data_IF_139001422674
#
_entry.id   IF_139001422674
#
_cell.length_a   1.000
_cell.length_b   1.000
_cell.length_c   1.000
_cell.angle_alpha   90.00
_cell.angle_beta   90.00
_cell.angle_gamma   90.00
#
_symmetry.space_group_name_H-M   'P 1'
#
loop_
_entity.id
_entity.type
_entity.pdbx_description
1 polymer ?
#
# COMPACT_ATOMS: atom_id res chain seq x y z
N UNK A 1 -7.40 -19.62 3.78
CA UNK A 1 -7.36 -17.81 3.85
C UNK A 1 -6.53 -17.78 2.83
N UNK A 2 -7.11 -16.45 2.22
CA UNK A 2 -6.16 -15.84 1.20
C UNK A 2 -5.44 -14.88 1.77
N UNK A 3 -4.03 -14.38 1.36
CA UNK A 3 -3.20 -13.04 1.78
C UNK A 3 -3.99 -12.17 0.86
N UNK A 4 -4.15 -10.81 1.40
CA UNK A 4 -4.72 -9.46 0.98
C UNK A 4 -3.28 -8.77 0.79
N UNK A 5 -3.25 -7.66 -0.22
CA UNK A 5 -1.95 -6.50 -0.13
C UNK A 5 -3.17 -5.64 -0.75
N UNK A 6 -3.37 -4.18 0.27
CA UNK A 6 -3.82 -3.65 0.08
C UNK A 6 -3.39 -1.96 -0.13
N UNK A 7 -3.40 -1.21 -0.76
CA UNK A 7 -3.23 0.57 -0.92
C UNK A 7 -3.98 1.43 -1.32
N UNK A 8 -4.28 2.02 -0.01
CA UNK A 8 -5.23 3.05 -0.08
C UNK A 8 -4.49 4.40 -0.38
N UNK A 9 -5.02 5.26 -1.23
CA UNK A 9 -4.57 6.61 -1.22
C UNK A 9 -5.68 7.84 -0.02
N UNK A 10 -5.43 8.49 -0.12
CA UNK A 10 -6.20 10.08 0.12
C UNK A 10 -6.87 10.59 -0.93
N UNK A 11 -8.06 10.90 -0.44
CA UNK A 11 -9.41 11.25 -1.80
C UNK A 11 -8.51 12.57 -1.97
N UNK A 12 -7.83 13.95 -1.53
CA UNK A 12 -7.21 15.04 -1.64
C UNK A 12 -6.34 14.90 -2.01
N UNK A 13 -5.88 14.07 -2.65
CA UNK A 13 -4.65 13.68 -4.06
C UNK A 13 -5.28 14.30 -5.08
N UNK A 14 -4.59 15.18 -5.82
CA UNK A 14 -4.92 15.75 -7.14
C UNK A 14 -4.74 15.20 -8.28
N UNK A 15 -5.31 15.14 -9.12
CA UNK A 15 -4.79 14.64 -10.54
C UNK A 15 -3.59 14.95 -11.20
N UNK A 16 -3.39 16.24 -11.01
CA UNK A 16 -1.77 16.53 -11.33
C UNK A 16 -1.26 16.04 -10.57
N UNK A 17 -1.00 15.97 -9.29
CA UNK A 17 -0.12 14.92 -8.48
C UNK A 17 -0.14 13.35 -8.53
N UNK A 18 -0.88 13.04 -9.00
CA UNK A 18 -1.63 11.22 -9.42
C UNK A 18 -0.65 11.47 -10.69
N UNK A 19 -0.77 12.00 -11.96
CA UNK A 19 -0.60 11.68 -13.15
C UNK A 19 1.25 11.42 -13.24
N UNK A 20 1.97 11.82 -12.27
CA UNK A 20 3.64 11.47 -12.46
C UNK A 20 3.25 10.09 -11.92
N UNK A 21 2.83 9.91 -10.70
CA UNK A 21 2.62 8.48 -9.65
C UNK A 21 2.04 7.38 -10.81
N UNK A 22 0.90 7.76 -11.58
CA UNK A 22 0.52 6.62 -12.77
C UNK A 22 1.44 6.57 -13.44
N UNK A 23 2.41 7.70 -14.21
CA UNK A 23 2.97 7.48 -15.35
C UNK A 23 4.37 6.37 -14.86
N UNK A 24 4.79 6.47 -13.50
CA UNK A 24 5.82 5.89 -12.99
C UNK A 24 5.49 4.19 -12.23
N UNK A 25 4.12 4.02 -12.56
CA UNK A 25 3.44 3.12 -11.86
C UNK A 25 3.59 2.00 -13.28
N UNK A 26 3.45 2.38 -14.51
CA UNK A 26 3.35 2.11 -15.50
C UNK A 26 4.57 1.94 -16.19
N UNK A 27 5.71 2.63 -15.79
CA UNK A 27 7.32 1.95 -15.87
C UNK A 27 7.88 1.20 -15.43
N UNK A 28 7.24 0.71 -14.14
CA UNK A 28 7.21 -0.34 -13.25
C UNK A 28 6.58 -2.06 -13.61
N UNK A 29 5.31 -1.49 -13.97
CA UNK A 29 4.35 -2.35 -14.78
C UNK A 29 5.37 -3.45 -16.07
N UNK A 30 6.04 -2.59 -17.02
CA UNK A 30 6.58 -2.61 -17.59
C UNK A 30 7.69 -3.52 -17.47
N UNK A 31 8.66 -3.16 -16.38
CA UNK A 31 9.68 -3.91 -15.98
C UNK A 31 9.74 -4.71 -15.46
N UNK A 32 8.43 -5.53 -14.56
CA UNK A 32 8.19 -6.20 -13.69
C UNK A 32 7.80 -7.69 -14.80
N UNK A 33 7.54 -8.91 -14.38
CA UNK A 33 6.66 -9.77 -14.88
C UNK A 33 5.44 -9.65 -14.61
N UNK A 34 5.00 -8.96 -14.28
CA UNK A 34 3.18 -8.94 -14.17
C UNK A 34 2.60 -9.27 -15.33
N UNK A 35 1.32 -10.22 -14.78
CA UNK A 35 0.99 -11.07 -15.95
C UNK A 35 -0.71 -10.48 -15.88
N UNK A 36 -1.38 -10.35 -17.00
CA UNK A 36 -2.93 -10.77 -17.04
C UNK A 36 -3.46 -11.68 -17.68
N UNK A 37 -4.70 -12.09 -17.52
CA UNK A 37 -5.44 -13.12 -18.46
C UNK A 37 -5.59 -12.88 -19.45
N UNK A 38 -5.55 -13.75 -20.77
CA UNK A 38 -6.07 -13.51 -21.90
C UNK A 38 -6.67 -15.21 -22.09
N UNK A 39 -7.91 -14.88 -22.94
CA UNK A 39 -8.89 -15.74 -23.59
C UNK A 39 -8.40 -15.75 -24.92
N UNK A 40 -7.67 -16.93 -25.56
CA UNK A 40 -7.40 -17.47 -26.92
C UNK A 40 -8.41 -18.59 -27.27
N UNK A 41 -8.94 -18.16 -28.07
CA UNK A 41 -9.34 -19.59 -29.03
C UNK A 41 -8.74 -20.54 -30.19
N UNK A 42 -8.54 -21.71 -29.34
CA UNK A 42 -7.70 -22.69 -30.40
C UNK A 42 -8.80 -23.74 -31.21
N UNK A 43 -8.38 -24.23 -32.46
CA UNK A 43 -9.75 -25.19 -32.22
C UNK A 43 -11.25 -24.53 -32.28
N UNK A 44 -11.62 -23.60 -31.67
CA UNK A 44 -12.84 -23.38 -31.35
C UNK A 44 -13.09 -23.59 -29.92
N UNK A 45 -12.04 -23.77 -29.07
CA UNK A 45 -12.25 -24.00 -27.91
C UNK A 45 -11.42 -22.69 -27.25
N UNK A 46 -12.49 -21.65 -26.36
CA UNK A 46 -11.55 -21.39 -25.52
C UNK A 46 -10.76 -21.44 -24.50
N UNK A 47 -9.88 -21.03 -24.29
CA UNK A 47 -8.77 -20.88 -23.11
C UNK A 47 -8.15 -20.22 -22.61
N UNK A 48 -7.70 -20.09 -21.59
CA UNK A 48 -6.92 -19.01 -20.92
C UNK A 48 -5.85 -18.97 -20.56
N UNK A 49 -5.14 -17.99 -20.84
CA UNK A 49 -3.46 -17.89 -20.93
C UNK A 49 -2.87 -17.10 -20.14
N UNK A 50 -1.80 -16.83 -19.22
CA UNK A 50 -1.06 -15.65 -18.75
C UNK A 50 0.14 -15.33 -20.06
N UNK A 51 -0.43 -14.07 -20.01
CA UNK A 51 0.28 -13.19 -21.44
C UNK A 51 1.37 -12.08 -20.23
N UNK A 52 2.05 -11.31 -21.05
CA UNK A 52 2.66 -9.98 -20.02
C UNK A 52 1.65 -8.63 -19.66
N UNK A 53 0.99 -8.30 -18.63
CA UNK A 53 0.84 -7.51 -18.91
C UNK A 53 1.03 -6.20 -19.02
N UNK A 54 0.61 -5.28 -19.66
CA UNK A 54 0.76 -4.12 -20.50
C UNK A 54 -0.40 -3.09 -20.42
N UNK A 55 0.18 -1.77 -19.91
CA UNK A 55 -0.77 -0.53 -19.61
C UNK A 55 -1.66 -0.27 -21.59
N UNK A 56 -2.47 0.01 -21.41
CA UNK A 56 -2.82 0.11 -22.93
C UNK A 56 -3.37 1.76 -22.67
N UNK A 57 -2.73 2.90 -24.01
CA UNK A 57 -2.87 4.29 -23.61
C UNK A 57 -4.29 4.45 -24.26
N UNK A 58 -4.68 5.18 -23.15
CA UNK A 58 -5.93 5.48 -23.25
C UNK A 58 -6.79 5.15 -22.53
N UNK A 59 -6.42 4.02 -21.68
CA UNK A 59 -6.96 3.43 -20.74
C UNK A 59 -7.29 4.12 -19.33
N UNK A 60 -8.21 3.69 -18.62
CA UNK A 60 -8.27 4.24 -17.29
C UNK A 60 -8.07 3.66 -16.39
N UNK A 61 -7.36 2.62 -16.78
CA UNK A 61 -6.51 1.75 -15.56
C UNK A 61 -5.03 0.70 -16.35
N UNK A 62 -4.25 0.24 -15.67
CA UNK A 62 -3.93 -0.98 -16.36
C UNK A 62 -4.15 -2.06 -14.62
N UNK A 63 -4.25 -3.23 -15.16
CA UNK A 63 -4.50 -4.58 -14.61
C UNK A 63 -3.36 -5.50 -14.47
N UNK A 64 -3.38 -6.48 -13.67
CA UNK A 64 -2.76 -7.61 -13.41
C UNK A 64 -3.15 -8.70 -12.80
N UNK A 65 -3.09 -10.27 -12.51
CA UNK A 65 -3.31 -10.82 -11.65
C UNK A 65 -1.95 -12.27 -11.74
N UNK A 66 -1.24 -11.94 -12.01
CA UNK A 66 -0.23 -12.44 -11.81
C UNK A 66 1.08 -12.44 -12.53
N UNK A 67 2.34 -13.36 -12.10
CA UNK A 67 3.46 -12.99 -12.91
C UNK A 67 3.54 -13.89 -13.98
N UNK A 68 4.18 -13.70 -15.16
CA UNK A 68 4.19 -14.36 -16.17
C UNK A 68 5.41 -15.32 -15.96
N UNK A 69 6.66 -14.81 -15.32
CA UNK A 69 7.92 -16.16 -15.29
C UNK A 69 7.51 -16.98 -14.37
N UNK A 70 7.02 -17.09 -13.29
CA UNK A 70 6.51 -17.84 -12.65
C UNK A 70 5.13 -18.70 -13.41
N UNK A 71 4.46 -17.68 -13.70
CA UNK A 71 2.79 -18.92 -14.31
C UNK A 71 2.11 -19.02 -13.30
N UNK A 72 2.31 -18.17 -12.23
CA UNK A 72 1.47 -18.10 -10.95
C UNK A 72 0.41 -16.51 -11.00
N UNK A 73 -0.97 -17.20 -10.58
CA UNK A 73 -2.29 -15.88 -10.79
C UNK A 73 -3.12 -15.86 -9.61
N UNK A 74 -3.78 -15.10 -9.24
CA UNK A 74 -5.10 -14.93 -8.59
C UNK A 74 -5.92 -13.72 -8.75
N UNK A 75 -6.38 -12.91 -7.44
CA UNK A 75 -7.46 -12.29 -8.63
C UNK A 75 -6.87 -10.83 -8.61
N UNK A 76 -7.67 -10.49 -10.19
CA UNK A 76 -6.82 -9.05 -10.78
C UNK A 76 -6.84 -8.27 -9.70
N UNK A 77 -6.17 -7.37 -9.91
CA UNK A 77 -5.41 -5.67 -9.27
C UNK A 77 -5.68 -4.94 -10.61
N UNK A 78 -6.10 -4.12 -10.18
CA UNK A 78 -6.31 -2.48 -10.96
C UNK A 78 -5.63 -1.63 -10.28
N UNK A 79 -4.67 -0.49 -11.56
CA UNK A 79 -4.22 0.44 -10.94
C UNK A 79 -5.51 1.80 -11.53
N UNK A 80 -5.80 2.53 -10.91
CA UNK A 80 -6.71 3.56 -11.42
C UNK A 80 -5.54 4.46 -12.13
N UNK A 81 -6.10 5.46 -13.51
CA UNK A 81 -5.47 6.39 -13.97
C UNK A 81 -6.00 7.56 -13.37
N UNK A 82 -7.02 7.51 -13.21
CA UNK A 82 -7.31 8.84 -12.05
C UNK A 82 -7.82 8.70 -10.59
N UNK A 83 -8.02 9.16 -10.12
CA UNK A 83 -8.15 9.72 -8.85
C UNK A 83 -9.25 9.85 -8.99
N UNK A 84 -10.02 9.16 -7.46
CA UNK A 84 -11.83 9.66 -6.58
C UNK A 84 -11.50 10.82 -5.28
N UNK A 85 -11.93 12.02 -5.86
CA UNK A 85 -12.06 13.07 -5.00
C UNK A 85 -13.17 12.63 -3.92
N UNK A 86 -13.48 13.97 -3.13
CA UNK A 86 -14.69 13.41 -2.02
C UNK A 86 -16.17 14.06 -2.63
N UNK A 87 -16.77 13.12 -2.57
CA UNK A 87 -18.58 13.10 -3.15
C UNK A 87 -19.12 13.97 -2.19
N UNK A 88 -18.33 14.86 -1.08
CA UNK A 88 -18.86 15.55 -0.24
C UNK A 88 -18.40 16.36 0.71
N UNK A 89 -18.43 16.47 2.13
CA UNK A 89 -17.61 17.05 3.36
C UNK A 89 -16.63 16.28 3.16
N UNK A 90 -15.41 17.06 3.49
CA UNK A 90 -13.47 16.93 3.55
C UNK A 90 -13.66 16.23 4.78
N UNK A 91 -13.21 14.39 5.43
CA UNK A 91 -13.18 15.28 6.83
C UNK A 91 -12.23 15.50 7.78
N UNK A 92 -12.37 15.57 8.50
CA UNK A 92 -10.68 16.81 9.83
C UNK A 92 -9.47 15.63 9.54
N UNK A 93 -9.33 14.19 9.36
CA UNK A 93 -8.27 13.44 8.74
C UNK A 93 -8.60 12.67 7.73
N UNK A 94 -7.55 13.48 6.81
CA UNK A 94 -7.23 12.95 5.71
C UNK A 94 -6.19 11.57 5.61
N UNK A 95 -5.38 11.40 6.31
CA UNK A 95 -4.82 10.02 6.30
C UNK A 95 -5.32 8.71 6.26
N UNK A 96 -4.97 8.15 5.10
CA UNK A 96 -5.30 6.81 4.76
C UNK A 96 -5.63 5.96 6.23
N UNK A 97 -4.11 6.12 6.93
CA UNK A 97 -3.51 5.35 7.93
C UNK A 97 -5.00 5.29 9.16
N UNK A 98 -5.64 6.21 9.36
CA UNK A 98 -6.49 6.76 10.06
C UNK A 98 -7.47 5.36 9.74
N UNK A 99 -7.80 5.27 8.74
CA UNK A 99 -9.34 4.17 8.50
C UNK A 99 -8.78 2.86 9.26
N UNK A 100 -7.82 2.37 10.00
CA UNK A 100 -7.28 1.47 10.87
C UNK A 100 -7.92 1.86 12.06
N UNK A 101 -7.85 2.46 12.29
CA UNK A 101 -8.94 3.02 13.61
C UNK A 101 -10.35 3.39 13.64
N UNK A 102 -10.52 4.10 12.51
CA UNK A 102 -12.02 4.47 12.10
C UNK A 102 -12.16 3.98 10.70
N UNK A 103 -12.92 2.56 10.22
CA UNK A 103 -12.62 1.70 9.44
C UNK A 103 -14.28 2.83 8.41
N UNK A 104 -15.26 3.32 9.15
CA UNK A 104 -15.81 4.26 8.15
C UNK A 104 -15.25 5.44 7.59
N UNK A 105 -14.51 6.29 8.05
CA UNK A 105 -14.13 7.13 7.59
C UNK A 105 -13.90 6.79 5.86
N UNK A 106 -14.41 8.40 5.33
CA UNK A 106 -14.27 7.97 3.96
C UNK A 106 -13.04 9.26 3.06
N UNK A 107 -12.22 8.87 3.84
CA UNK A 107 -10.91 9.97 3.86
C UNK A 107 -9.95 9.16 2.68
N UNK A 108 -10.04 7.90 2.04
CA UNK A 108 -9.35 7.04 1.02
C UNK A 108 -10.26 6.64 0.12
N UNK A 109 -9.64 6.02 -0.88
CA UNK A 109 -9.96 5.31 -2.06
C UNK A 109 -9.14 4.07 -2.43
N UNK A 110 -9.73 3.10 -2.65
CA UNK A 110 -8.65 1.87 -2.69
C UNK A 110 -8.27 1.95 -4.16
N UNK A 111 -6.47 1.37 -4.26
CA UNK A 111 -5.88 1.45 -5.47
C UNK A 111 -5.60 0.18 -5.83
N UNK A 112 -5.63 -0.75 -4.90
CA UNK A 112 -5.86 -2.14 -5.03
C UNK A 112 -5.81 -2.61 -3.53
N UNK A 113 -6.74 -3.82 -3.92
CA UNK A 113 -7.12 -4.45 -2.81
C UNK A 113 -7.40 -5.79 -2.33
N UNK A 114 -7.72 -6.36 -3.26
CA UNK A 114 -7.83 -8.18 -3.68
C UNK A 114 -6.79 -9.18 -3.44
N UNK A 115 -7.30 -9.85 -3.45
CA UNK A 115 -6.43 -11.51 -2.89
C UNK A 115 -4.84 -11.48 -3.72
N UNK A 116 -4.06 -11.62 -3.04
CA UNK A 116 -2.75 -11.84 -3.83
C UNK A 116 -2.36 -13.58 -3.43
N UNK A 117 -3.44 -14.23 -2.84
CA UNK A 117 -3.14 -15.61 -2.55
C UNK A 117 -1.56 -16.13 -2.02
N UNK A 118 -0.67 -15.40 -1.73
CA UNK A 118 0.64 -15.52 -1.90
C UNK A 118 1.87 -15.99 -3.23
N UNK A 119 0.98 -15.88 -4.13
CA UNK A 119 1.61 -15.90 -5.45
C UNK A 119 2.84 -14.45 -5.76
N UNK A 120 3.60 -15.36 -6.15
CA UNK A 120 5.00 -14.44 -6.72
C UNK A 120 5.00 -12.21 -7.48
N UNK A 121 3.56 -12.64 -7.67
CA UNK A 121 3.21 -11.09 -8.48
C UNK A 121 3.14 -9.78 -6.88
N UNK A 122 2.79 -10.36 -6.09
CA UNK A 122 2.68 -9.91 -4.84
C UNK A 122 3.70 -9.08 -4.64
N UNK A 123 5.06 -8.97 -4.64
CA UNK A 123 5.99 -8.83 -4.23
C UNK A 123 6.23 -7.12 -5.42
N UNK A 124 5.60 -7.48 -6.15
CA UNK A 124 5.70 -6.65 -7.71
C UNK A 124 5.11 -5.28 -6.75
N UNK A 125 3.99 -5.89 -7.10
CA UNK A 125 2.79 -4.86 -6.48
C UNK A 125 3.02 -4.08 -5.33
N UNK A 126 4.13 -4.67 -4.34
CA UNK A 126 4.04 -3.96 -3.17
C UNK A 126 5.26 -3.39 -3.38
N UNK A 127 5.88 -3.58 -4.45
CA UNK A 127 7.28 -2.42 -4.80
C UNK A 127 6.53 -0.97 -5.44
N UNK A 128 5.10 -0.94 -5.79
CA UNK A 128 4.91 -0.54 -6.65
C UNK A 128 4.08 0.39 -5.52
N UNK A 129 3.62 -0.41 -4.46
CA UNK A 129 2.71 0.37 -3.11
C UNK A 129 3.94 1.29 -2.54
N UNK A 130 5.13 0.65 -2.21
CA UNK A 130 6.00 1.75 -1.76
C UNK A 130 6.57 2.75 -2.50
N UNK A 131 6.55 2.53 -3.64
CA UNK A 131 6.93 3.72 -4.79
C UNK A 131 5.54 4.82 -4.32
N UNK A 132 4.69 4.00 -4.40
CA UNK A 132 3.28 5.20 -3.94
C UNK A 132 3.49 6.16 -2.41
N UNK A 133 3.94 5.03 -1.46
CA UNK A 133 3.44 5.78 -0.29
C UNK A 133 5.21 6.59 0.11
N UNK A 134 5.72 6.51 -0.67
CA UNK A 134 7.16 7.11 -0.86
C UNK A 134 6.77 8.86 -1.50
N UNK A 135 5.64 8.95 -2.84
CA UNK A 135 5.27 9.89 -3.45
C UNK A 135 4.42 10.36 -2.53
N UNK A 136 3.71 10.15 -1.84
CA UNK A 136 2.40 10.95 -1.20
C UNK A 136 2.36 10.41 0.44
N UNK A 137 3.60 10.57 1.12
CA UNK A 137 3.89 10.39 2.40
C UNK A 137 2.84 11.07 3.38
N UNK A 138 1.90 10.52 4.21
CA UNK A 138 0.71 10.38 4.90
C UNK A 138 -0.77 11.23 4.07
N UNK A 139 -0.46 10.55 2.77
CA UNK A 139 -1.31 10.20 1.81
C UNK A 139 -1.61 9.19 1.06
N UNK A 140 -0.60 8.31 1.61
CA UNK A 140 -0.86 6.86 0.72
C UNK A 140 -0.74 5.84 2.17
N UNK A 141 -1.21 4.77 1.98
CA UNK A 141 -1.04 3.58 3.28
C UNK A 141 -1.22 2.16 2.55
N UNK A 142 -0.06 1.51 2.99
CA UNK A 142 -0.14 -0.10 2.70
C UNK A 142 -0.19 -0.88 4.11
N UNK A 143 -1.21 -1.79 3.79
CA UNK A 143 -1.51 -3.07 4.49
C UNK A 143 -1.75 -4.22 4.40
N UNK A 144 -1.84 -5.19 4.44
CA UNK A 144 -2.33 -6.48 4.67
C UNK A 144 -1.79 -7.94 5.07
N UNK A 145 -1.50 -9.07 4.37
CA UNK A 145 -0.96 -10.01 5.06
C UNK A 145 0.52 -9.75 4.38
N UNK A 146 1.69 -9.15 4.97
CA UNK A 146 2.77 -8.46 4.31
C UNK A 146 3.51 -8.36 5.80
N UNK A 147 4.62 -9.57 5.54
CA UNK A 147 5.88 -9.76 5.92
C UNK A 147 6.76 -8.52 5.92
N UNK A 148 7.84 -8.34 7.27
CA UNK A 148 8.78 -7.53 7.08
C UNK A 148 10.05 -7.66 6.15
N UNK A 149 10.32 -8.87 5.73
CA UNK A 149 11.08 -8.76 4.72
C UNK A 149 10.82 -8.55 3.26
N UNK A 150 9.03 -8.93 3.17
CA UNK A 150 9.15 -9.01 1.78
C UNK A 150 8.80 -7.32 1.23
N UNK A 151 8.38 -6.40 2.24
CA UNK A 151 8.39 -4.65 2.43
C UNK A 151 10.18 -4.38 2.13
N UNK A 152 11.05 -4.93 2.58
CA UNK A 152 12.54 -4.75 2.09
C UNK A 152 12.56 -4.93 1.23
N UNK A 153 12.55 -6.04 0.61
CA UNK A 153 12.72 -6.85 -0.98
C UNK A 153 12.06 -5.93 -1.77
N UNK A 154 10.84 -5.70 -1.52
CA UNK A 154 9.89 -4.51 -2.37
C UNK A 154 10.66 -3.31 -2.37
N UNK A 155 10.77 -2.78 -1.77
CA UNK A 155 11.72 -1.39 -1.73
C UNK A 155 13.07 -1.50 -2.67
N UNK A 156 13.93 -2.71 -2.34
CA UNK A 156 14.60 -3.22 -3.18
C UNK A 156 14.81 -3.06 -4.76
N UNK A 157 13.68 -4.11 -4.89
CA UNK A 157 13.08 -4.56 -6.30
C UNK A 157 12.53 -2.87 -7.34
N UNK A 158 11.93 -2.02 -6.31
CA UNK A 158 11.67 -1.30 -6.95
C UNK A 158 12.90 -0.28 -6.89
N UNK A 159 13.69 0.47 -6.10
CA UNK A 159 14.77 0.86 -6.65
C UNK A 159 15.74 0.35 -7.33
N UNK A 160 15.39 -0.58 -7.93
CA UNK A 160 16.46 -1.41 -9.48
C UNK A 160 15.97 -0.87 -10.50
N UNK A 161 14.48 0.00 -10.82
CA UNK A 161 13.61 0.14 -11.95
C UNK A 161 13.55 1.82 -11.48
N UNK A 162 13.57 2.52 -10.12
CA UNK A 162 13.13 4.13 -10.56
C UNK A 162 14.94 4.52 -10.30
N UNK A 163 14.64 5.87 -10.94
CA UNK A 163 15.86 6.44 -11.20
C UNK A 163 16.24 7.42 -9.99
N UNK A 164 15.25 6.99 -9.09
CA UNK A 164 15.46 7.77 -7.46
C UNK A 164 15.32 6.48 -6.40
N UNK A 165 16.04 7.21 -5.23
CA UNK A 165 16.16 5.92 -4.43
C UNK A 165 14.63 6.40 -3.59
N UNK A 166 13.65 5.28 -3.09
CA UNK A 166 12.90 5.39 -2.02
C UNK A 166 13.31 4.35 -0.68
N UNK A 167 12.94 4.92 0.14
CA UNK A 167 13.11 4.56 1.29
C UNK A 167 11.95 3.36 2.22
N UNK A 168 12.25 2.86 3.38
CA UNK A 168 11.06 2.03 3.39
C UNK A 168 10.43 3.21 4.52
N UNK A 169 9.10 2.90 4.41
CA UNK A 169 8.09 3.08 5.04
C UNK A 169 7.74 4.28 6.32
N UNK A 170 7.00 4.99 6.43
CA UNK A 170 7.08 5.50 8.00
C UNK A 170 6.67 4.36 9.00
N UNK A 171 6.20 3.29 9.05
CA UNK A 171 5.52 2.42 9.86
C UNK A 171 7.11 1.80 10.23
N UNK A 172 8.32 1.96 9.47
CA UNK A 172 9.27 1.16 10.33
C UNK A 172 10.24 2.14 11.10
N UNK A 173 9.47 3.13 11.05
CA UNK A 173 10.13 4.14 12.32
C UNK A 173 9.20 4.44 13.15
N UNK A 174 9.25 4.45 14.72
CA UNK A 174 8.85 4.64 15.58
C UNK A 174 8.58 5.82 15.58
N UNK A 175 9.61 7.17 15.65
CA UNK A 175 9.85 8.50 15.46
C UNK A 175 8.82 8.97 14.03
N UNK A 176 8.75 8.54 13.26
CA UNK A 176 8.30 8.52 12.12
C UNK A 176 6.48 8.31 12.40
N UNK A 177 6.37 6.60 12.69
CA UNK A 177 4.74 6.35 12.33
C UNK A 177 4.33 7.48 14.43
N UNK A 178 5.04 7.69 14.80
CA UNK A 178 4.58 8.14 15.98
C UNK A 178 3.98 9.64 15.81
N UNK A 179 5.08 10.25 14.94
CA UNK A 179 4.69 11.86 14.52
C UNK A 179 3.71 11.94 13.82
N UNK A 180 3.11 10.66 12.75
CA UNK A 180 1.69 10.85 11.75
C UNK A 180 0.53 10.42 12.80
N UNK A 181 0.92 9.79 13.75
CA UNK A 181 -0.39 9.35 14.31
C UNK A 181 -0.86 10.18 15.41
N UNK A 182 0.25 10.87 15.83
CA UNK A 182 0.08 12.19 16.77
C UNK A 182 -0.49 13.25 16.68
N UNK A 183 -1.21 13.19 14.83
CA UNK A 183 -1.86 14.47 14.23
C UNK A 183 -3.31 13.89 14.33
N UNK A 184 -3.64 12.56 14.65
CA UNK A 184 -5.23 11.90 14.98
C UNK A 184 -5.74 12.71 16.32
N UNK A 185 -7.03 13.14 15.74
CA UNK A 185 -7.72 13.58 17.33
C UNK A 185 -8.43 12.48 18.13
N UNK A 186 -7.36 11.56 18.26
CA UNK A 186 -7.44 10.23 19.72
C UNK A 186 -6.94 10.42 20.88
N UNK A 187 -7.84 9.52 21.33
CA UNK A 187 -6.94 9.35 22.67
C UNK A 187 -5.29 9.16 22.59
N UNK A 188 -4.29 9.10 24.02
CA UNK A 188 -3.24 8.56 24.03
C UNK A 188 -3.10 7.23 23.84
N UNK A 189 -4.05 6.44 24.74
CA UNK A 189 -4.00 5.15 24.53
C UNK A 189 -4.38 4.71 22.95
N UNK A 190 -5.24 4.94 22.45
CA UNK A 190 -5.88 4.40 20.91
C UNK A 190 -4.60 4.99 19.94
N UNK A 191 -3.71 6.31 20.25
CA UNK A 191 -2.76 6.25 19.62
C UNK A 191 -1.55 5.31 19.57
N UNK A 192 -1.64 4.91 21.02
CA UNK A 192 -0.40 3.87 20.99
C UNK A 192 -0.59 2.41 20.70
N UNK A 193 -2.19 2.25 20.89
CA UNK A 193 -2.73 1.23 20.17
C UNK A 193 -2.53 1.13 18.82
N UNK A 194 -2.79 2.04 18.30
CA UNK A 194 -2.37 2.49 16.76
C UNK A 194 -0.93 2.11 16.50
N UNK A 195 -0.07 2.77 17.27
CA UNK A 195 1.14 2.80 16.78
C UNK A 195 1.93 0.95 17.19
N UNK A 196 1.62 0.36 17.46
CA UNK A 196 1.68 -1.17 18.43
C UNK A 196 0.95 -1.86 16.66
N UNK A 197 -0.40 -1.72 16.53
CA UNK A 197 -0.41 -2.45 15.25
C UNK A 197 -0.07 -2.06 14.01
N UNK A 198 0.29 -1.17 13.93
CA UNK A 198 0.31 -0.74 12.62
C UNK A 198 2.31 -0.42 12.30
N UNK A 199 2.49 -0.67 13.70
CA UNK A 199 4.35 -0.92 13.79
C UNK A 199 4.97 -2.05 13.44
N UNK A 200 5.96 -1.65 12.05
CA UNK A 200 7.07 -2.98 10.93
C UNK A 200 8.12 -2.61 11.70
N UNK A 201 8.12 -2.65 13.02
CA UNK A 201 9.73 -2.46 13.64
C UNK A 201 9.67 -3.10 14.81
N UNK A 202 10.85 -3.98 15.52
CA UNK A 202 10.56 -4.43 16.92
C UNK A 202 10.56 -3.62 17.59
N UNK A 203 10.28 -4.52 18.98
CA UNK A 203 10.30 -3.15 20.32
C UNK A 203 10.98 -3.59 21.17
N UNK A 204 11.97 -3.42 20.73
CA UNK A 204 12.87 -3.13 21.86
C UNK A 204 13.31 -1.93 22.64
N UNK A 205 14.20 -2.45 23.52
CA UNK A 205 14.13 -1.32 24.96
C UNK A 205 14.30 0.39 24.44
N UNK A 206 14.91 1.00 23.29
CA UNK A 206 15.05 1.95 22.73
C UNK A 206 13.91 2.46 22.37
N UNK A 207 12.77 1.70 21.80
CA UNK A 207 11.62 1.70 21.42
C UNK A 207 10.41 2.34 22.76
N UNK A 208 10.40 1.55 23.77
CA UNK A 208 10.05 1.78 24.98
C UNK A 208 10.56 3.13 25.54
N UNK A 209 12.06 3.39 25.77
CA UNK A 209 11.96 4.20 26.24
C UNK A 209 11.83 5.53 25.45
N UNK A 210 11.73 5.27 24.01
CA UNK A 210 10.75 6.31 23.29
C UNK A 210 9.08 6.50 23.98
N UNK A 211 8.50 5.38 23.95
CA UNK A 211 7.32 5.47 24.03
C UNK A 211 7.11 5.84 25.73
N UNK A 212 7.60 5.86 26.61
CA UNK A 212 8.24 6.46 28.14
C UNK A 212 8.03 8.00 28.05
N UNK A 213 8.68 8.29 27.40
CA UNK A 213 9.34 9.93 26.73
C UNK A 213 8.12 10.41 26.37
N UNK A 214 7.16 9.72 25.47
CA UNK A 214 6.17 10.75 24.84
C UNK A 214 4.83 10.28 24.88
N UNK A 215 4.45 9.36 25.77
CA UNK A 215 3.12 9.41 26.10
C UNK A 215 3.08 8.65 27.58
N UNK A 216 1.69 9.57 28.41
CA UNK A 216 1.33 9.40 29.71
C UNK A 216 1.69 7.66 30.37
N UNK A 217 2.02 8.20 31.39
CA UNK A 217 2.28 6.56 32.45
C UNK A 217 0.63 6.28 32.26
N UNK A 218 0.05 6.98 32.28
CA UNK A 218 -1.88 6.15 32.50
C UNK A 218 -2.02 5.53 31.05
N UNK A 219 -1.62 6.30 29.84
CA UNK A 219 -1.83 5.70 28.77
C UNK A 219 -1.18 4.43 28.47
N UNK A 220 0.13 4.28 29.07
CA UNK A 220 1.08 2.92 29.12
C UNK A 220 0.40 2.04 30.16
N UNK A 221 0.11 2.74 31.23
CA UNK A 221 -0.81 1.08 32.46
C UNK A 221 -1.97 1.06 31.32
N UNK A 222 -2.85 1.84 31.11
CA UNK A 222 -4.21 0.86 30.33
C UNK A 222 -3.67 -0.04 28.91
N UNK A 223 -2.56 0.11 28.28
CA UNK A 223 -2.25 -0.59 27.18
C UNK A 223 -1.55 -1.90 27.38
N UNK A 224 -0.43 -1.62 28.92
CA UNK A 224 -0.16 -2.90 29.27
C UNK A 224 -1.27 -3.81 29.62
N UNK A 225 -1.98 -3.91 29.92
CA UNK A 225 -3.07 -4.71 30.62
C UNK A 225 -3.72 -5.58 29.51
#
# INVERSE_FOLDING_TARGET
MGAYLTLLVSKDVSQEEWDPIFKESVKMLNAFPLAMEKTKVIRGYPFNCLVKAKYREGSDYWETCGNYDQMDSAETQYFPRYVKGYDGVVPDVIDPLFKRYNYKIDNSFYVFGNKIQMCSYGLYLLAIAMMVEHKLPGRAYTYGDIYIPQIERAVEVANRVLDYHISLPDTFSVQKLFKRINTFPISETDKLTLLKSESRFLWTDEVWSFIEKNFSKKAIEVFSK
#
